data_IF_692639192065
#
_entry.id   IF_692639192065
#
_cell.length_a   1.000
_cell.length_b   1.000
_cell.length_c   1.000
_cell.angle_alpha   90.00
_cell.angle_beta   90.00
_cell.angle_gamma   90.00
#
_symmetry.space_group_name_H-M   'P 1'
#
loop_
_entity.id
_entity.type
_entity.pdbx_description
1 polymer ?
#
# COMPACT_ATOMS: atom_id res chain seq x y z
N UNK A 1 -0.68 6.47 6.29
CA UNK A 1 0.62 5.81 7.23
C UNK A 1 -0.40 5.52 8.22
N UNK A 2 0.08 4.24 8.80
CA UNK A 2 -0.90 3.62 9.66
C UNK A 2 0.14 2.25 10.60
N UNK A 3 -0.04 2.55 12.00
CA UNK A 3 0.71 1.33 12.78
C UNK A 3 1.18 1.84 13.50
N UNK A 4 2.42 2.81 13.63
CA UNK A 4 2.99 3.68 14.22
C UNK A 4 2.96 4.33 15.61
N UNK A 5 3.70 3.73 16.42
CA UNK A 5 3.05 4.21 17.61
C UNK A 5 3.31 5.46 18.21
N UNK A 6 2.45 6.33 18.34
CA UNK A 6 1.76 7.62 18.86
C UNK A 6 0.70 8.05 17.64
N UNK A 7 0.63 6.82 15.91
CA UNK A 7 -0.11 7.66 15.24
C UNK A 7 -1.54 6.48 15.49
N UNK A 8 -2.70 6.50 13.97
CA UNK A 8 -3.51 6.10 14.18
C UNK A 8 -3.44 4.42 14.05
N UNK A 9 -3.99 3.51 14.75
CA UNK A 9 -3.85 2.51 14.71
C UNK A 9 -4.42 1.55 13.16
N UNK A 10 -3.45 0.49 12.76
CA UNK A 10 -2.98 -0.30 11.67
C UNK A 10 -4.59 -1.42 11.88
N UNK A 11 -5.78 -0.87 11.65
CA UNK A 11 -6.83 -1.90 11.78
C UNK A 11 -7.69 -0.89 10.36
N UNK A 12 -8.61 -2.31 10.18
CA UNK A 12 -9.84 -1.51 8.65
C UNK A 12 -10.29 -0.60 9.25
N UNK A 13 -10.95 -0.86 10.08
CA UNK A 13 -11.90 0.61 10.71
C UNK A 13 -11.93 1.73 10.42
N UNK A 14 -10.00 1.88 10.77
CA UNK A 14 -9.72 3.53 10.69
C UNK A 14 -9.13 3.55 9.62
N UNK A 15 -8.86 2.69 8.69
CA UNK A 15 -8.59 2.92 6.89
C UNK A 15 -9.86 3.17 6.23
N UNK A 16 -10.71 2.90 6.35
CA UNK A 16 -12.07 3.09 5.92
C UNK A 16 -12.72 4.09 6.74
N UNK A 17 -12.21 4.90 7.43
CA UNK A 17 -12.46 6.32 8.06
C UNK A 17 -11.97 7.63 7.40
N UNK A 18 -10.07 7.05 7.29
CA UNK A 18 -9.36 8.13 6.53
C UNK A 18 -10.01 8.41 5.21
N UNK A 19 -10.22 7.21 4.38
CA UNK A 19 -10.92 7.15 3.18
C UNK A 19 -11.87 7.82 2.93
N UNK A 20 -12.76 7.96 4.11
CA UNK A 20 -14.15 8.85 3.72
C UNK A 20 -14.09 10.01 4.08
N UNK A 21 -13.05 10.59 4.53
CA UNK A 21 -12.81 11.64 4.90
C UNK A 21 -12.00 12.66 3.96
N UNK A 22 -11.77 11.52 2.85
CA UNK A 22 -10.92 12.74 1.36
C UNK A 22 -11.49 13.80 0.46
N UNK A 23 -11.15 14.17 0.44
CA UNK A 23 -12.33 15.31 -0.50
C UNK A 23 -12.34 14.33 -1.91
N UNK A 24 -14.09 14.69 -2.50
CA UNK A 24 -13.99 13.77 -3.85
C UNK A 24 -12.92 14.33 -4.81
N UNK A 25 -12.53 13.20 -5.72
CA UNK A 25 -11.13 13.04 -6.47
C UNK A 25 -10.06 13.23 -6.12
N UNK A 26 -9.59 12.43 -4.71
CA UNK A 26 -8.49 12.75 -4.30
C UNK A 26 -7.92 11.44 -4.54
N UNK A 27 -6.54 11.27 -5.19
CA UNK A 27 -6.04 9.98 -5.03
C UNK A 27 -5.29 9.80 -3.81
N UNK A 28 -5.20 8.29 -3.38
CA UNK A 28 -4.34 8.01 -1.82
C UNK A 28 -3.84 7.13 -2.26
N UNK A 29 -2.99 6.36 -0.98
CA UNK A 29 -1.78 5.31 -0.71
C UNK A 29 -2.11 5.00 0.85
N UNK A 30 -1.80 3.63 0.64
CA UNK A 30 -1.61 2.92 2.53
C UNK A 30 -0.29 2.45 2.56
N UNK A 31 0.42 3.12 3.47
CA UNK A 31 1.28 2.28 3.95
C UNK A 31 1.19 1.74 5.70
N UNK A 32 1.38 0.21 5.70
CA UNK A 32 1.23 -0.38 6.95
C UNK A 32 2.11 -0.58 7.32
N UNK A 33 2.61 -0.57 9.16
CA UNK A 33 3.64 -0.49 9.75
C UNK A 33 4.06 -2.06 9.79
N UNK A 34 5.07 -2.58 9.54
CA UNK A 34 5.47 -4.09 9.71
C UNK A 34 4.21 -4.79 9.38
N UNK A 35 4.09 -5.78 9.98
CA UNK A 35 3.48 -6.90 9.89
C UNK A 35 1.68 -6.59 9.08
N UNK A 36 1.65 -5.11 9.63
CA UNK A 36 0.57 -4.22 9.00
C UNK A 36 0.50 -4.55 6.98
N UNK A 37 1.53 -4.42 6.91
CA UNK A 37 2.03 -4.03 5.43
C UNK A 37 1.39 -4.14 4.38
N UNK A 38 1.06 -6.37 4.19
CA UNK A 38 0.42 -6.90 3.58
C UNK A 38 -0.83 -6.55 3.57
N UNK A 39 -1.91 -6.74 4.72
CA UNK A 39 -3.33 -6.71 4.76
C UNK A 39 -3.40 -5.30 4.23
N UNK A 40 -3.29 -4.28 4.94
CA UNK A 40 -3.44 -2.98 4.33
C UNK A 40 -3.07 -2.86 3.03
N UNK A 41 -1.91 -3.12 2.74
CA UNK A 41 -2.32 -3.16 0.63
C UNK A 41 -3.03 -3.53 0.21
N UNK A 42 -3.00 -4.66 0.57
CA UNK A 42 -4.02 -5.40 -0.14
C UNK A 42 -5.69 -5.28 0.05
N UNK A 43 -6.03 -4.89 1.30
CA UNK A 43 -7.49 -3.78 1.45
C UNK A 43 -7.19 -2.65 0.88
N UNK A 44 -6.34 -1.62 0.62
CA UNK A 44 -6.39 -0.71 -0.20
C UNK A 44 -6.32 -0.45 -1.81
N UNK A 45 -5.76 -1.98 -2.82
CA UNK A 45 -6.11 -2.56 -3.87
C UNK A 45 -7.81 -2.70 -3.85
N UNK A 46 -8.18 -3.56 -2.97
CA UNK A 46 -9.75 -3.53 -3.04
C UNK A 46 -10.79 -2.54 -3.10
N UNK A 47 -9.99 -1.84 -2.06
CA UNK A 47 -10.53 -0.34 -1.82
C UNK A 47 -10.87 0.70 -3.07
N UNK A 48 -9.89 0.33 -3.97
CA UNK A 48 -9.61 1.46 -5.01
C UNK A 48 -8.47 2.28 -4.96
N UNK A 49 -7.76 2.29 -3.70
CA UNK A 49 -6.53 3.03 -3.78
C UNK A 49 -5.30 2.30 -4.36
N UNK A 50 -4.27 3.30 -3.30
CA UNK A 50 -2.75 2.51 -4.09
C UNK A 50 -1.85 2.52 -3.04
N UNK A 51 -0.69 1.41 -2.81
CA UNK A 51 0.04 0.81 -1.77
C UNK A 51 1.53 1.38 -1.79
N UNK A 52 2.13 1.86 -0.81
CA UNK A 52 3.15 1.27 -0.31
C UNK A 52 4.00 0.33 -0.12
N UNK A 53 4.93 -0.43 -0.04
CA UNK A 53 5.74 -1.54 0.36
C UNK A 53 7.26 -1.55 0.17
N UNK A 54 8.02 -1.98 1.63
CA UNK A 54 9.19 -2.16 1.42
C UNK A 54 9.70 -1.83 2.81
N UNK A 55 11.30 -1.96 2.46
CA UNK A 55 12.21 -2.25 3.84
C UNK A 55 12.01 -1.03 4.81
N UNK A 56 11.62 0.21 4.58
CA UNK A 56 11.40 1.17 5.19
C UNK A 56 10.11 0.97 6.22
N UNK A 57 8.96 0.27 5.52
CA UNK A 57 8.32 0.24 6.29
C UNK A 57 8.05 -1.17 7.33
N UNK A 58 8.53 -2.56 6.39
CA UNK A 58 8.57 -4.07 6.63
C UNK A 58 9.56 -4.42 5.92
N UNK A 59 10.38 -5.21 7.31
CA UNK A 59 11.52 -6.23 7.00
C UNK A 59 10.94 -7.58 6.58
N UNK A 60 9.79 -8.26 7.02
CA UNK A 60 9.47 -9.55 7.03
C UNK A 60 8.66 -9.47 5.78
N UNK A 61 8.88 -10.96 4.94
CA UNK A 61 7.96 -12.03 4.12
C UNK A 61 6.53 -12.15 4.82
N UNK A 62 6.86 -12.79 5.84
CA UNK A 62 5.73 -13.24 7.29
C UNK A 62 6.54 -13.23 8.36
N UNK A 63 5.64 -13.60 9.25
CA UNK A 63 5.73 -14.12 10.85
C UNK A 63 7.02 -14.94 10.88
N UNK A 64 8.55 -14.22 11.39
CA UNK A 64 9.51 -15.10 11.55
C UNK A 64 10.24 -15.28 10.43
N UNK A 65 10.26 -14.75 8.82
CA UNK A 65 11.03 -14.65 8.08
C UNK A 65 10.93 -13.22 7.48
N UNK A 66 12.12 -13.08 7.59
CA UNK A 66 12.48 -12.00 6.85
C UNK A 66 12.56 -11.92 5.30
N UNK A 67 12.01 -10.78 4.30
CA UNK A 67 11.94 -10.89 3.36
C UNK A 67 13.55 -10.21 2.73
N UNK A 68 13.96 -10.92 1.42
CA UNK A 68 15.06 -11.30 0.57
C UNK A 68 15.42 -9.93 0.07
N UNK A 69 14.40 -9.45 0.22
CA UNK A 69 14.65 -7.76 -0.82
C UNK A 69 13.30 -7.20 -0.64
N UNK A 70 13.56 -5.74 -1.08
CA UNK A 70 12.41 -4.74 -1.77
C UNK A 70 11.66 -5.54 -2.62
N UNK A 71 12.23 -6.12 -3.67
CA UNK A 71 11.64 -6.74 -4.76
C UNK A 71 10.55 -7.83 -4.42
N UNK A 72 10.91 -8.75 -3.24
CA UNK A 72 10.32 -9.47 -3.08
C UNK A 72 9.10 -8.92 -2.37
N UNK A 73 8.98 -7.93 -1.92
CA UNK A 73 7.50 -7.56 -1.09
C UNK A 73 6.67 -6.66 -2.37
N UNK A 74 7.85 -6.06 -3.52
CA UNK A 74 6.95 -5.67 -4.53
C UNK A 74 6.10 -6.37 -5.16
N UNK A 75 6.86 -7.67 -5.66
CA UNK A 75 6.26 -8.86 -6.44
C UNK A 75 5.17 -9.32 -5.88
N UNK A 76 5.25 -9.86 -4.39
CA UNK A 76 4.17 -10.18 -4.17
C UNK A 76 3.05 -9.47 -3.95
N UNK A 77 2.92 -7.92 -3.64
CA UNK A 77 1.87 -6.65 -3.94
C UNK A 77 1.40 -6.72 -5.24
N UNK A 78 2.14 -7.11 -6.30
CA UNK A 78 2.07 -6.70 -7.71
C UNK A 78 1.24 -7.93 -8.40
N UNK A 79 1.62 -9.00 -7.46
CA UNK A 79 0.79 -10.16 -8.05
C UNK A 79 -0.70 -10.33 -7.72
N UNK A 80 -0.77 -9.52 -6.21
CA UNK A 80 -2.42 -9.58 -5.45
C UNK A 80 -3.15 -8.62 -6.73
N UNK A 81 -2.21 -7.26 -7.04
CA UNK A 81 -3.00 -6.41 -8.00
C UNK A 81 -3.51 -7.08 -9.10
N UNK A 82 -2.61 -8.04 -9.49
CA UNK A 82 -2.99 -8.87 -10.91
C UNK A 82 -4.27 -9.80 -10.40
N UNK A 83 -4.26 -10.74 -9.32
CA UNK A 83 -5.60 -11.51 -9.18
C UNK A 83 -6.90 -10.63 -8.89
N UNK A 84 -6.90 -9.33 -8.49
CA UNK A 84 -7.73 -8.32 -8.45
C UNK A 84 -7.64 -7.53 -9.47
N UNK A 85 -7.43 -7.62 -10.97
CA UNK A 85 -7.28 -6.93 -12.20
C UNK A 85 -7.15 -5.50 -11.69
N UNK A 86 -6.02 -5.38 -11.12
CA UNK A 86 -5.31 -4.13 -10.93
C UNK A 86 -3.98 -3.69 -11.04
N UNK A 87 -3.57 -4.39 -12.31
CA UNK A 87 -1.66 -4.56 -12.36
C UNK A 87 -1.21 -3.45 -12.01
N UNK A 88 -0.04 -3.10 -11.46
CA UNK A 88 1.00 -2.05 -10.96
C UNK A 88 1.12 -1.06 -12.29
N UNK A 89 0.87 -0.19 -12.40
CA UNK A 89 1.23 0.97 -13.04
C UNK A 89 2.87 1.44 -13.34
N UNK A 90 3.08 1.75 -14.50
CA UNK A 90 4.43 2.36 -14.68
C UNK A 90 4.95 3.10 -14.56
N UNK A 91 6.56 3.76 -14.16
CA UNK A 91 6.52 5.19 -13.69
C UNK A 91 5.76 6.62 -14.59
N UNK A 92 5.38 5.84 -15.95
CA UNK A 92 5.14 7.19 -17.30
C UNK A 92 3.89 7.37 -16.81
N UNK A 93 2.83 6.16 -16.47
CA UNK A 93 1.23 6.34 -16.20
C UNK A 93 1.25 6.86 -14.70
N UNK A 94 2.10 6.64 -13.54
CA UNK A 94 2.18 7.34 -12.45
C UNK A 94 2.64 8.73 -12.68
N UNK A 95 3.30 9.39 -13.55
CA UNK A 95 3.79 10.85 -14.07
C UNK A 95 2.15 11.14 -14.57
N UNK A 96 1.72 10.75 -15.20
CA UNK A 96 0.34 11.20 -16.00
C UNK A 96 -0.35 11.40 -15.06
N UNK A 97 -0.70 10.62 -14.45
CA UNK A 97 -1.74 10.74 -13.50
C UNK A 97 -1.69 11.49 -11.99
N UNK A 98 -0.40 11.88 -11.99
CA UNK A 98 -0.16 12.72 -10.65
C UNK A 98 0.03 14.32 -11.50
N UNK A 99 0.41 14.44 -12.54
CA UNK A 99 0.54 15.65 -13.57
C UNK A 99 2.04 15.86 -12.94
N UNK A 100 3.19 14.42 -12.80
CA UNK A 100 4.26 15.25 -12.54
C UNK A 100 5.04 15.39 -13.91
N UNK A 101 5.89 16.04 -14.79
CA UNK A 101 6.46 16.22 -15.63
C UNK A 101 7.68 15.27 -15.79
N UNK A 102 8.68 14.92 -17.03
CA UNK A 102 9.33 14.19 -17.05
C UNK A 102 10.70 14.41 -16.68
#
# INVERSE_FOLDING_TARGET
VMGVPGGIPASPEHLIHLVAELPSGSTWSVAGMGRHELTLGTMAIAMGGHVRVGFEDNIYYRKGELAAGNAQLVARIARIGRELERPPATPDEVRIALGIAR
#
